data_IF_143122663401
#
_entry.id   IF_143122663401
#
_cell.length_a   1.000
_cell.length_b   1.000
_cell.length_c   1.000
_cell.angle_alpha   90.00
_cell.angle_beta   90.00
_cell.angle_gamma   90.00
#
_symmetry.space_group_name_H-M   'P 1'
#
loop_
_entity.id
_entity.type
_entity.pdbx_description
1 polymer ?
#
# COMPACT_ATOMS: atom_id res chain seq x y z
N UNK A 1 0.62 -6.80 5.84
CA UNK A 1 0.89 -7.83 6.29
C UNK A 1 2.28 -7.38 6.59
N UNK A 2 2.66 -7.17 7.81
CA UNK A 2 3.86 -7.04 8.31
C UNK A 2 4.96 -8.10 7.99
N UNK A 3 5.71 -8.35 6.88
CA UNK A 3 6.92 -9.39 6.89
C UNK A 3 8.04 -8.88 7.55
N UNK A 4 8.46 -9.57 8.68
CA UNK A 4 9.72 -9.31 9.63
C UNK A 4 11.17 -10.49 8.68
N UNK A 5 11.80 -9.89 7.89
CA UNK A 5 12.88 -10.81 7.69
C UNK A 5 14.39 -10.50 8.22
N UNK A 6 13.95 -11.27 9.32
CA UNK A 6 15.17 -12.07 10.08
C UNK A 6 16.59 -12.14 8.99
N UNK A 7 17.30 -11.16 8.58
CA UNK A 7 18.73 -11.71 7.97
C UNK A 7 20.01 -11.57 8.78
N UNK A 8 20.65 -12.39 8.97
CA UNK A 8 22.25 -12.06 9.57
C UNK A 8 23.00 -10.93 8.84
N UNK A 9 23.40 -9.71 9.17
CA UNK A 9 24.30 -9.23 8.48
C UNK A 9 25.57 -8.43 9.18
N UNK A 10 26.90 -9.14 8.55
CA UNK A 10 27.72 -8.88 9.13
C UNK A 10 28.82 -7.49 8.30
N UNK A 11 28.78 -7.21 9.55
CA UNK A 11 29.72 -5.23 8.77
C UNK A 11 30.81 -5.90 8.50
N UNK A 12 31.80 -5.48 7.70
CA UNK A 12 33.47 -5.31 7.20
C UNK A 12 34.21 -5.21 8.11
N UNK A 13 34.37 -5.21 9.32
CA UNK A 13 35.05 -4.60 10.28
C UNK A 13 35.06 -5.78 11.69
N UNK A 14 34.10 -6.87 11.43
CA UNK A 14 34.15 -8.53 12.32
C UNK A 14 33.18 -8.16 13.17
N UNK A 15 32.52 -6.67 13.52
CA UNK A 15 31.81 -6.90 14.59
C UNK A 15 30.24 -7.44 14.03
N UNK A 16 29.69 -8.60 14.51
CA UNK A 16 28.18 -9.05 14.58
C UNK A 16 26.88 -7.84 15.23
N UNK A 17 26.16 -7.39 14.03
CA UNK A 17 25.31 -7.08 14.39
C UNK A 17 24.21 -8.54 14.42
N UNK A 18 23.79 -8.10 15.69
CA UNK A 18 22.73 -8.95 15.94
C UNK A 18 21.48 -7.96 15.85
N UNK A 19 20.92 -8.84 14.17
CA UNK A 19 19.54 -8.25 13.70
C UNK A 19 19.41 -7.15 12.98
N UNK A 20 18.87 -7.25 12.04
CA UNK A 20 18.06 -5.90 11.49
C UNK A 20 17.30 -6.48 11.12
N UNK A 21 15.94 -5.59 11.80
CA UNK A 21 14.35 -5.35 11.52
C UNK A 21 14.54 -4.83 10.17
N UNK A 22 14.07 -5.47 9.22
CA UNK A 22 13.95 -4.66 8.03
C UNK A 22 12.34 -4.67 7.79
N UNK A 23 11.97 -3.59 8.09
CA UNK A 23 10.51 -3.45 7.90
C UNK A 23 9.92 -3.02 6.89
N UNK A 24 8.99 -3.78 5.82
CA UNK A 24 8.77 -3.57 4.42
C UNK A 24 7.34 -3.49 4.97
N UNK A 25 6.75 -1.65 4.61
CA UNK A 25 5.61 -0.87 4.87
C UNK A 25 4.92 -1.11 3.41
N UNK A 26 4.38 -2.13 3.30
CA UNK A 26 2.81 -2.13 2.25
C UNK A 26 1.83 -0.82 1.97
N UNK A 27 2.50 0.26 1.19
CA UNK A 27 1.00 1.39 1.16
C UNK A 27 0.51 1.40 0.21
N UNK A 28 -0.57 2.34 0.17
CA UNK A 28 -1.11 3.25 -0.69
C UNK A 28 -0.13 2.96 -2.29
N UNK A 29 0.80 3.66 -2.03
CA UNK A 29 1.43 3.89 -3.31
C UNK A 29 2.14 2.78 -4.31
N UNK A 30 2.35 1.77 -3.02
CA UNK A 30 2.55 0.50 -3.85
C UNK A 30 1.75 -0.46 -4.38
N UNK A 31 0.64 -0.34 -3.67
CA UNK A 31 -1.37 -0.63 -4.57
C UNK A 31 -1.59 0.20 -5.99
N UNK A 32 -0.77 1.28 -5.72
CA UNK A 32 -1.21 1.89 -7.12
C UNK A 32 0.02 1.83 -8.17
N UNK A 33 1.27 1.01 -7.77
CA UNK A 33 2.16 0.51 -8.58
C UNK A 33 1.98 -0.81 -9.06
N UNK A 34 1.76 -1.67 -8.19
CA UNK A 34 1.75 -3.00 -8.49
C UNK A 34 0.24 -3.05 -8.95
N UNK A 35 -0.85 -2.43 -9.13
CA UNK A 35 -2.27 -2.52 -9.14
C UNK A 35 -2.47 -1.62 -10.65
N UNK A 36 -1.43 -1.30 -11.15
CA UNK A 36 -1.36 -0.40 -12.52
C UNK A 36 -1.57 -1.35 -13.61
N UNK A 37 -2.06 -2.27 -13.76
CA UNK A 37 -2.12 -2.98 -14.74
C UNK A 37 -3.40 -2.71 -15.52
N UNK A 38 -3.12 -1.86 -17.00
CA UNK A 38 -4.21 -0.86 -17.08
C UNK A 38 -4.88 0.36 -16.47
N UNK A 39 -3.98 0.95 -15.66
CA UNK A 39 -4.63 1.86 -14.84
C UNK A 39 -5.57 1.60 -13.84
N UNK A 40 -5.58 0.08 -13.18
CA UNK A 40 -6.58 -0.46 -11.99
C UNK A 40 -6.31 0.24 -10.98
N UNK A 41 -4.22 0.36 -10.95
CA UNK A 41 -3.72 0.77 -8.99
C UNK A 41 -4.86 2.55 -9.53
N UNK A 42 -4.44 3.21 -10.23
CA UNK A 42 -4.79 4.74 -9.98
C UNK A 42 -6.34 4.78 -9.72
N UNK A 43 -6.80 4.09 -10.50
CA UNK A 43 -8.37 4.04 -10.61
C UNK A 43 -8.80 3.82 -8.79
N UNK A 44 -8.32 2.57 -8.05
CA UNK A 44 -8.17 2.11 -6.87
C UNK A 44 -8.10 3.26 -5.72
N UNK A 45 -6.69 4.16 -6.22
CA UNK A 45 -6.57 5.10 -4.79
C UNK A 45 -7.43 6.14 -5.51
N UNK A 46 -7.96 6.92 -6.28
CA UNK A 46 -8.87 7.82 -6.47
C UNK A 46 -10.00 7.71 -6.02
N UNK A 47 -10.82 6.51 -5.93
CA UNK A 47 -11.81 5.90 -5.37
C UNK A 47 -11.70 6.16 -4.13
N UNK A 48 -10.69 5.79 -3.23
CA UNK A 48 -10.85 5.99 -2.17
C UNK A 48 -10.64 7.32 -1.71
N UNK A 49 -9.81 8.15 -2.37
CA UNK A 49 -9.88 9.52 -2.13
C UNK A 49 -10.92 10.17 -2.34
N UNK A 50 -11.99 9.78 -3.38
CA UNK A 50 -13.10 10.26 -3.43
C UNK A 50 -14.11 10.00 -2.54
N UNK A 51 -14.09 8.64 -1.40
CA UNK A 51 -14.71 8.25 -0.44
C UNK A 51 -14.86 8.50 0.27
N UNK A 52 -13.20 8.76 0.71
CA UNK A 52 -13.12 9.14 2.18
C UNK A 52 -12.79 10.81 2.57
N UNK A 53 -12.50 11.49 1.40
CA UNK A 53 -12.21 12.82 1.20
C UNK A 53 -10.28 12.73 1.37
N UNK A 54 -10.03 12.53 1.87
CA UNK A 54 -8.07 12.70 1.90
C UNK A 54 -7.33 12.65 0.69
N UNK A 55 -6.47 13.44 1.39
CA UNK A 55 -5.56 13.92 0.02
C UNK A 55 -4.85 12.77 -0.91
N UNK A 56 -4.58 12.81 -1.86
CA UNK A 56 -3.60 11.92 -2.48
C UNK A 56 -2.74 11.04 -1.71
N UNK A 57 -1.91 12.32 -1.12
CA UNK A 57 -0.72 12.21 -0.36
C UNK A 57 -0.86 11.32 0.84
N UNK A 58 -1.97 11.09 1.59
CA UNK A 58 -2.04 11.10 2.87
C UNK A 58 -2.34 9.39 2.24
N UNK A 59 -3.60 9.15 1.06
CA UNK A 59 -3.90 7.70 0.70
C UNK A 59 -2.80 6.68 0.50
N UNK A 60 -1.85 7.59 -0.41
CA UNK A 60 -0.71 6.87 -0.98
C UNK A 60 0.16 6.50 0.04
N UNK A 61 0.38 7.16 1.68
CA UNK A 61 0.94 6.69 2.77
C UNK A 61 0.26 5.37 3.80
N UNK A 62 -1.00 5.15 3.38
CA UNK A 62 -2.35 4.50 3.95
C UNK A 62 -2.00 2.87 3.79
N UNK A 63 -2.25 1.96 5.10
CA UNK A 63 -1.76 0.46 4.51
C UNK A 63 -2.38 0.33 3.35
N UNK A 64 -1.82 -0.56 2.68
CA UNK A 64 -2.28 -1.11 1.16
C UNK A 64 -3.46 -2.08 1.58
N UNK A 65 -3.43 -2.20 3.05
CA UNK A 65 -4.48 -3.21 3.37
C UNK A 65 -6.12 -2.27 3.39
N UNK A 66 -5.84 -1.19 3.93
CA UNK A 66 -6.51 -0.51 4.36
C UNK A 66 -7.44 0.46 2.94
N UNK A 67 -6.13 0.40 2.16
CA UNK A 67 -6.54 1.31 0.95
C UNK A 67 -7.62 -0.04 0.02
N UNK A 68 -6.98 -1.34 -0.14
CA UNK A 68 -8.07 -2.52 -0.57
C UNK A 68 -9.51 -2.50 -0.40
N UNK A 69 -8.91 -2.42 1.00
CA UNK A 69 -10.58 -2.86 2.12
C UNK A 69 -11.56 -1.98 1.52
N UNK A 70 -11.21 -0.14 1.67
CA UNK A 70 -11.96 0.80 1.48
C UNK A 70 -12.33 0.81 0.03
N UNK A 71 -11.68 0.52 -0.68
CA UNK A 71 -12.10 0.38 -2.44
C UNK A 71 -12.68 -0.50 -2.72
N UNK A 72 -13.36 -2.01 -1.42
CA UNK A 72 -13.60 -2.82 -2.14
C UNK A 72 -15.34 -2.61 -1.75
N UNK A 73 -15.18 -1.86 -0.39
CA UNK A 73 -16.63 -1.33 0.13
C UNK A 73 -17.12 -0.36 -1.20
N UNK A 74 -16.17 0.34 -1.41
CA UNK A 74 -16.71 1.60 -1.86
C UNK A 74 -17.45 1.44 -3.47
N UNK A 75 -16.05 0.57 -4.04
CA UNK A 75 -16.14 0.18 -5.79
C UNK A 75 -18.37 0.38 -5.95
N UNK A 76 -18.53 -0.67 -5.52
CA UNK A 76 -20.18 -0.96 -5.76
C UNK A 76 -21.10 -0.16 -5.60
N UNK A 77 -20.98 1.09 -4.66
CA UNK A 77 -21.79 2.77 -4.86
C UNK A 77 -21.54 3.21 -6.05
N UNK A 78 -20.02 3.24 -6.15
CA UNK A 78 -19.61 4.46 -8.10
C UNK A 78 -20.04 3.41 -9.07
N UNK A 79 -20.25 2.19 -9.22
CA UNK A 79 -20.37 1.07 -10.31
C UNK A 79 -21.98 1.24 -10.72
N UNK A 80 -22.84 1.92 -9.84
CA UNK A 80 -24.12 2.41 -10.20
C UNK A 80 -24.11 3.64 -11.04
N UNK A 81 -23.68 4.21 -11.47
CA UNK A 81 -23.50 5.40 -11.89
C UNK A 81 -24.04 5.47 -13.54
N UNK A 82 -23.42 4.27 -14.32
CA UNK A 82 -23.76 4.24 -15.77
C UNK A 82 -24.14 3.11 -15.78
N UNK A 83 -25.37 3.53 -16.46
CA UNK A 83 -26.47 2.43 -17.22
C UNK A 83 -27.26 3.45 -18.49
#
# INVERSE_FOLDING_TARGET
MEYTLIKPVTKSNGEEIKTVEIRESFTGRDVRTVCNSKGEGDAQVKLVVCATGFSDTFVDNMDARDVNAISKMVKPFFSVGEN
#
